data_IF_209952009298
#
_entry.id   IF_209952009298
#
_cell.length_a   1.000
_cell.length_b   1.000
_cell.length_c   1.000
_cell.angle_alpha   90.00
_cell.angle_beta   90.00
_cell.angle_gamma   90.00
#
_symmetry.space_group_name_H-M   'P 1'
#
loop_
_entity.id
_entity.type
_entity.pdbx_description
1 polymer ?
#
# COMPACT_ATOMS: atom_id res chain seq x y z
N UNK A 1 -3.52 -0.16 -4.76
CA UNK A 1 -3.16 0.20 -3.51
C UNK A 1 -2.10 1.63 -3.89
N UNK A 2 -1.76 2.42 -2.64
CA UNK A 2 -0.66 3.21 -2.87
C UNK A 2 0.23 3.49 -1.45
N UNK A 3 1.31 3.97 -1.29
CA UNK A 3 1.94 4.45 -0.46
C UNK A 3 1.97 6.03 -0.76
N UNK A 4 1.38 6.84 0.03
CA UNK A 4 1.15 8.41 -0.59
C UNK A 4 2.13 9.30 0.95
N UNK A 5 2.90 9.59 0.89
CA UNK A 5 4.11 10.88 1.24
C UNK A 5 3.52 12.14 1.26
N UNK A 6 3.24 13.12 2.59
CA UNK A 6 2.52 14.62 2.28
C UNK A 6 1.95 14.63 0.52
N UNK A 7 1.13 13.81 0.23
CA UNK A 7 0.44 14.05 -1.03
C UNK A 7 1.01 13.73 -2.05
N UNK A 8 2.43 12.80 -2.19
CA UNK A 8 2.86 12.33 -3.16
C UNK A 8 3.01 11.18 -3.36
N UNK A 9 2.56 10.17 -4.12
CA UNK A 9 3.08 9.09 -4.14
C UNK A 9 4.38 8.24 -4.47
N UNK A 10 5.04 7.82 -3.12
CA UNK A 10 5.82 7.17 -2.75
C UNK A 10 6.08 5.67 -3.87
N UNK A 11 4.62 5.19 -3.52
CA UNK A 11 4.91 3.63 -3.95
C UNK A 11 3.24 3.29 -4.71
N UNK A 12 3.73 2.72 -5.78
CA UNK A 12 1.98 2.54 -6.13
C UNK A 12 2.03 0.63 -6.77
N UNK A 13 1.13 -0.13 -6.21
CA UNK A 13 0.86 -1.65 -6.05
C UNK A 13 0.96 -1.70 -8.31
N UNK A 14 1.90 -2.89 -8.55
CA UNK A 14 1.06 -3.24 -9.94
C UNK A 14 0.00 -3.86 -9.88
N UNK A 15 -0.78 -4.68 -8.65
CA UNK A 15 -2.05 -5.39 -8.75
C UNK A 15 -1.24 -6.13 -7.50
N UNK A 16 -2.70 -6.65 -6.42
CA UNK A 16 -2.33 -7.63 -5.38
C UNK A 16 -3.46 -8.35 -6.01
N UNK A 17 -3.38 -9.92 -5.32
CA UNK A 17 -4.39 -11.07 -5.68
C UNK A 17 -4.59 -11.89 -4.34
N UNK A 18 -5.40 -12.24 -4.02
CA UNK A 18 -6.15 -13.31 -2.85
C UNK A 18 -5.29 -14.72 -3.52
N UNK A 19 -4.82 -14.58 -4.13
CA UNK A 19 -3.88 -16.42 -4.83
C UNK A 19 -2.63 -16.08 -4.53
N UNK A 20 -2.05 -14.99 -4.59
CA UNK A 20 -0.87 -14.49 -4.42
C UNK A 20 0.00 -14.61 -3.31
N UNK A 21 1.44 -14.93 -2.83
CA UNK A 21 1.97 -14.78 -1.80
C UNK A 21 2.02 -13.37 -1.29
N UNK A 22 1.76 -13.01 0.06
CA UNK A 22 2.03 -11.11 0.25
C UNK A 22 2.94 -10.78 -0.32
N UNK A 23 2.95 -9.60 -0.58
CA UNK A 23 4.18 -8.87 -1.50
C UNK A 23 5.28 -7.80 -0.26
N UNK A 24 6.31 -8.21 -0.01
CA UNK A 24 7.38 -7.25 0.95
C UNK A 24 7.52 -5.66 0.36
N UNK A 25 7.39 -4.85 1.51
CA UNK A 25 7.46 -3.45 0.99
C UNK A 25 8.25 -2.61 1.88
N UNK A 26 9.38 -2.14 1.27
CA UNK A 26 10.41 -1.46 1.44
C UNK A 26 9.91 0.03 0.74
N UNK A 27 9.56 1.44 1.38
CA UNK A 27 9.78 2.72 0.71
C UNK A 27 10.62 3.68 1.67
N UNK A 28 11.21 4.16 1.35
CA UNK A 28 11.96 5.53 1.78
C UNK A 28 11.08 6.80 2.40
N UNK A 29 10.95 6.62 3.56
CA UNK A 29 9.76 7.44 4.00
C UNK A 29 10.65 8.99 5.01
N UNK A 30 11.95 8.99 4.48
CA UNK A 30 12.66 10.12 5.15
C UNK A 30 11.96 11.33 5.15
N UNK A 31 12.02 11.99 6.14
CA UNK A 31 11.60 13.74 6.21
C UNK A 31 9.95 14.00 5.56
N UNK A 32 9.62 12.53 5.47
CA UNK A 32 7.85 12.72 4.95
C UNK A 32 6.98 12.59 6.61
N UNK A 33 5.92 13.72 7.04
CA UNK A 33 5.35 14.10 8.22
C UNK A 33 4.06 13.03 8.20
N UNK A 34 3.45 13.02 6.92
CA UNK A 34 2.07 12.51 6.86
C UNK A 34 2.51 10.92 5.70
N UNK A 35 1.94 10.15 6.25
CA UNK A 35 2.22 8.51 5.54
C UNK A 35 0.58 8.42 5.31
N UNK A 36 -0.02 8.14 4.18
CA UNK A 36 -1.13 7.45 3.63
C UNK A 36 -0.96 6.43 2.83
N UNK A 37 -2.20 5.62 3.90
CA UNK A 37 -2.48 3.87 2.94
C UNK A 37 -3.37 3.95 2.31
N UNK A 38 -3.47 3.95 0.99
CA UNK A 38 -4.69 3.62 0.12
C UNK A 38 -4.87 2.76 -0.48
N UNK A 39 -5.65 1.82 -0.27
CA UNK A 39 -6.43 0.44 -0.57
C UNK A 39 -7.13 1.39 -1.95
N UNK A 40 -7.32 0.69 -3.12
CA UNK A 40 -8.62 1.13 -4.51
C UNK A 40 -9.21 -0.16 -4.15
N UNK A 41 -10.15 -0.01 -4.65
CA UNK A 41 -11.25 -1.07 -5.53
C UNK A 41 -11.01 -1.57 -6.88
N UNK A 42 -9.64 -1.55 -7.24
CA UNK A 42 -8.86 -2.22 -8.20
C UNK A 42 -9.99 -1.81 -9.66
N UNK A 43 -9.98 -2.67 -10.71
CA UNK A 43 -10.52 -2.52 -12.10
C UNK A 43 -12.37 -2.94 -12.29
N UNK A 44 -12.05 -4.32 -11.50
CA UNK A 44 -13.61 -4.95 -11.41
C UNK A 44 -14.18 -5.11 -9.86
N UNK A 45 -15.05 -5.36 -9.89
CA UNK A 45 -16.25 -5.43 -8.68
C UNK A 45 -15.44 -5.81 -7.64
N UNK A 46 -15.67 -4.70 -6.61
CA UNK A 46 -14.73 -4.66 -4.63
C UNK A 46 -15.47 -5.94 -4.31
N UNK A 47 -15.76 -6.93 -4.50
CA UNK A 47 -16.82 -8.55 -4.03
C UNK A 47 -15.68 -8.86 -3.82
N UNK A 48 -15.34 -8.82 -1.84
CA UNK A 48 -14.13 -9.26 -1.21
C UNK A 48 -13.08 -9.00 -1.36
N UNK A 49 -12.70 -7.97 -1.46
CA UNK A 49 -11.36 -6.66 -1.05
C UNK A 49 -10.97 -6.59 0.11
N UNK A 50 -10.65 -7.65 0.47
CA UNK A 50 -9.79 -7.70 1.88
C UNK A 50 -8.50 -7.66 2.31
N UNK A 51 -8.20 -6.63 1.80
CA UNK A 51 -6.57 -6.32 2.19
C UNK A 51 -6.35 -5.94 3.44
N UNK A 52 -4.74 -6.76 3.33
CA UNK A 52 -4.26 -6.65 5.04
C UNK A 52 -2.95 -5.92 4.78
N UNK A 53 -2.73 -4.57 5.42
CA UNK A 53 -1.28 -4.37 5.40
C UNK A 53 -0.56 -5.13 6.57
N UNK A 54 0.37 -6.04 6.29
CA UNK A 54 0.85 -6.98 7.74
C UNK A 54 1.74 -6.49 7.85
N UNK A 55 1.87 -5.96 9.27
CA UNK A 55 2.37 -5.37 10.60
C UNK A 55 3.31 -4.44 9.88
N UNK A 56 2.69 -2.99 9.70
CA UNK A 56 3.29 -2.03 8.94
C UNK A 56 4.12 -1.62 9.97
N UNK A 57 5.82 -1.11 9.97
CA UNK A 57 6.48 -0.87 10.86
C UNK A 57 6.85 0.84 10.19
N UNK A 58 7.01 1.85 10.91
CA UNK A 58 8.27 2.91 10.27
C UNK A 58 9.66 2.55 11.54
N UNK A 59 10.91 2.39 10.56
CA UNK A 59 12.02 2.10 11.54
C UNK A 59 13.15 3.13 10.82
N UNK A 60 13.72 3.49 11.95
CA UNK A 60 14.89 4.39 11.49
C UNK A 60 16.40 3.86 11.59
#
# INVERSE_FOLDING_TARGET
MKVVGDGQVLWESPSVRGNQPPQELLVDVTGVRRLTLVVDYGADLDLSDHVIWALPRVMR
#
